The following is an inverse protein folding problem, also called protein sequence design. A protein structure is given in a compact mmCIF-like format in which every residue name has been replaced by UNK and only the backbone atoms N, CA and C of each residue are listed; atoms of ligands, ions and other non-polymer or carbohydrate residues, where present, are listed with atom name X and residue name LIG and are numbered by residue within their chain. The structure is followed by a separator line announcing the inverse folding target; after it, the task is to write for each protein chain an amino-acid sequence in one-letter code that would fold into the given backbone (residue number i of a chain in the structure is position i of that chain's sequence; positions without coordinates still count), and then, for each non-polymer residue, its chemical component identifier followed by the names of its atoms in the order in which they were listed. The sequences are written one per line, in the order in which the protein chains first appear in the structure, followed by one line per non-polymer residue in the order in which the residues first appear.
data_IF_043521755280
#
_entry.id   IF_043521755280
#
_cell.length_a   1.000
_cell.length_b   1.000
_cell.length_c   1.000
_cell.angle_alpha   90.00
_cell.angle_beta   90.00
_cell.angle_gamma   90.00
#
_symmetry.space_group_name_H-M   'P 1'
#
loop_
_entity.id
_entity.type
_entity.pdbx_description
1 polymer ?
#
# COMPACT_ATOMS: atom_id res chain seq x y z
N UNK A 1 0.51 -30.49 17.43
CA UNK A 1 0.97 -29.68 17.37
C UNK A 1 0.57 -28.29 16.69
N UNK A 2 0.50 -27.31 16.89
CA UNK A 2 -0.49 -25.89 16.56
C UNK A 2 0.11 -25.98 14.85
N UNK A 3 -0.66 -25.66 14.28
CA UNK A 3 -0.61 -25.34 12.46
C UNK A 3 0.86 -24.27 12.49
N UNK A 4 0.90 -23.50 13.29
CA UNK A 4 2.04 -22.27 13.36
C UNK A 4 3.00 -22.39 13.87
N UNK A 5 3.62 -23.88 15.00
CA UNK A 5 4.61 -24.34 15.32
C UNK A 5 5.12 -25.12 13.99
N UNK A 6 4.37 -26.03 13.08
CA UNK A 6 4.55 -26.57 12.14
C UNK A 6 5.22 -25.55 11.33
N UNK A 7 4.28 -24.42 10.94
CA UNK A 7 5.06 -23.49 9.63
C UNK A 7 6.67 -22.51 10.36
N UNK A 8 6.43 -22.88 11.65
CA UNK A 8 7.70 -21.82 11.87
C UNK A 8 8.98 -22.96 11.58
N UNK A 9 8.42 -24.46 11.95
CA UNK A 9 9.64 -25.06 12.22
C UNK A 9 10.17 -25.50 10.25
N UNK A 10 8.79 -25.47 9.81
CA UNK A 10 9.25 -25.92 7.78
C UNK A 10 10.08 -24.55 7.81
N UNK A 11 9.83 -23.28 7.84
CA UNK A 11 10.64 -22.18 7.65
C UNK A 11 11.88 -22.49 8.11
N UNK A 12 12.43 -22.48 9.50
CA UNK A 12 13.42 -22.53 10.25
C UNK A 12 14.39 -23.81 9.38
N UNK A 13 13.85 -24.96 9.13
CA UNK A 13 14.79 -25.63 7.91
C UNK A 13 14.98 -25.26 6.62
N UNK A 14 14.38 -24.43 6.07
CA UNK A 14 14.56 -24.20 4.66
C UNK A 14 15.70 -22.78 4.89
N UNK A 15 15.94 -22.11 6.53
CA UNK A 15 16.67 -20.95 6.13
C UNK A 15 18.10 -21.88 6.56
N UNK A 16 18.00 -23.09 7.48
CA UNK A 16 19.24 -23.94 7.50
C UNK A 16 19.80 -24.47 5.89
N UNK A 17 19.33 -24.70 5.06
CA UNK A 17 19.45 -25.53 4.03
C UNK A 17 19.36 -24.67 2.84
N UNK A 18 18.81 -23.56 2.59
CA UNK A 18 18.41 -22.30 1.43
C UNK A 18 19.53 -21.29 1.98
N UNK A 19 19.95 -20.62 0.53
CA UNK A 19 20.00 -18.89 0.73
C UNK A 19 18.81 -18.16 1.18
N UNK A 20 18.47 -17.77 1.60
CA UNK A 20 17.08 -16.62 2.11
C UNK A 20 18.05 -15.14 2.14
N UNK A 21 17.42 -13.94 1.39
CA UNK A 21 17.54 -13.04 1.77
C UNK A 21 17.74 -12.07 3.40
N UNK A 22 17.81 -11.49 3.58
CA UNK A 22 17.93 -11.08 4.83
C UNK A 22 18.54 -12.36 6.08
N UNK A 23 19.09 -13.05 5.55
CA UNK A 23 18.80 -14.39 6.96
C UNK A 23 18.42 -13.94 8.25
N UNK A 24 19.44 -13.00 8.82
CA UNK A 24 19.52 -12.82 10.28
C UNK A 24 18.16 -12.00 10.49
N UNK A 25 17.47 -11.23 9.77
CA UNK A 25 16.46 -10.50 9.70
C UNK A 25 15.26 -11.44 10.08
N UNK A 26 14.98 -12.50 9.41
CA UNK A 26 14.53 -14.01 9.29
C UNK A 26 14.44 -14.61 9.98
N UNK A 27 15.38 -14.71 10.40
CA UNK A 27 15.92 -15.52 11.76
C UNK A 27 15.53 -14.99 12.89
N UNK A 28 15.68 -14.03 13.41
CA UNK A 28 15.05 -13.32 14.62
C UNK A 28 13.93 -13.20 14.22
N UNK A 29 13.35 -13.05 13.69
CA UNK A 29 11.66 -12.90 13.72
C UNK A 29 10.89 -14.44 13.80
N UNK A 30 11.75 -15.52 13.57
CA UNK A 30 11.15 -17.15 13.48
C UNK A 30 11.69 -17.25 15.07
N UNK A 31 13.06 -17.18 15.52
CA UNK A 31 13.37 -17.23 17.23
C UNK A 31 11.82 -16.52 17.93
N UNK A 32 11.37 -15.72 17.90
CA UNK A 32 10.41 -15.40 18.77
C UNK A 32 10.00 -16.43 18.94
N UNK A 33 8.95 -16.52 20.52
CA UNK A 33 8.08 -17.80 20.71
C UNK A 33 6.72 -17.63 19.91
N UNK A 34 6.36 -19.20 19.83
CA UNK A 34 5.39 -19.93 19.13
C UNK A 34 3.74 -18.73 19.72
N UNK A 35 3.88 -18.14 21.00
CA UNK A 35 2.69 -17.80 21.64
C UNK A 35 2.77 -15.86 20.42
N UNK A 36 4.01 -15.77 20.41
CA UNK A 36 3.71 -14.53 18.81
C UNK A 36 3.17 -14.50 17.68
N UNK A 37 3.12 -15.78 17.55
CA UNK A 37 1.97 -16.13 16.07
C UNK A 37 1.17 -16.33 16.44
N UNK A 38 0.63 -16.40 17.52
CA UNK A 38 -1.21 -16.77 17.65
C UNK A 38 -1.81 -15.13 17.84
N UNK A 39 -1.38 -14.36 18.32
CA UNK A 39 -1.76 -12.74 18.35
C UNK A 39 -1.46 -12.27 16.76
N UNK A 40 -2.53 -11.59 16.16
CA UNK A 40 -2.37 -10.81 14.79
C UNK A 40 -0.73 -9.87 15.02
N UNK A 41 -1.89 -9.31 15.73
CA UNK A 41 -0.78 -7.77 16.32
C UNK A 41 0.50 -7.88 16.30
N UNK A 42 0.92 -8.66 17.25
CA UNK A 42 1.83 -9.18 17.46
C UNK A 42 3.18 -9.74 16.44
N UNK A 43 2.34 -10.85 15.79
CA UNK A 43 3.52 -11.23 14.65
C UNK A 43 3.33 -10.05 13.28
N UNK A 44 2.57 -9.43 13.70
CA UNK A 44 2.66 -8.78 12.30
C UNK A 44 3.37 -8.06 12.30
N UNK A 45 4.05 -7.08 13.40
CA UNK A 45 4.85 -5.90 14.33
C UNK A 45 6.60 -7.02 13.85
N UNK A 46 6.29 -8.14 13.76
CA UNK A 46 7.51 -8.91 13.40
C UNK A 46 7.78 -8.99 12.05
N UNK A 47 6.75 -9.26 11.54
CA UNK A 47 7.06 -9.90 9.79
C UNK A 47 6.88 -8.51 8.35
N UNK A 48 6.04 -7.84 9.48
CA UNK A 48 6.66 -5.96 8.32
C UNK A 48 7.76 -6.13 8.06
N UNK A 49 8.87 -5.77 8.87
CA UNK A 49 9.69 -5.39 9.12
C UNK A 49 10.39 -5.89 7.82
N UNK A 50 10.57 -7.08 7.29
CA UNK A 50 10.84 -7.97 6.26
C UNK A 50 10.64 -6.93 4.95
N UNK A 51 9.75 -6.03 4.78
CA UNK A 51 9.61 -5.30 3.74
C UNK A 51 10.73 -4.65 3.33
N UNK A 52 11.49 -4.11 4.47
CA UNK A 52 12.90 -3.64 3.99
C UNK A 52 13.54 -4.76 2.35
N UNK A 53 13.23 -5.79 2.47
CA UNK A 53 14.05 -6.44 1.90
C UNK A 53 12.81 -6.22 0.63
N UNK A 54 13.76 -5.98 -1.00
CA UNK A 54 12.78 -6.01 -1.86
C UNK A 54 11.88 -7.57 -2.45
N UNK A 55 12.58 -8.79 -2.48
CA UNK A 55 12.13 -9.89 -2.26
C UNK A 55 11.14 -10.22 -1.66
N UNK A 56 11.25 -9.52 -0.16
CA UNK A 56 10.12 -9.78 0.39
C UNK A 56 8.96 -8.89 0.57
N UNK A 57 9.44 -7.75 0.20
CA UNK A 57 8.12 -6.58 -0.40
C UNK A 57 7.56 -6.80 -1.27
N UNK A 58 7.90 -7.41 -2.96
CA UNK A 58 7.30 -8.14 -4.32
C UNK A 58 6.36 -9.06 -4.04
N UNK A 59 6.42 -9.94 -2.60
CA UNK A 59 5.79 -10.97 -2.47
C UNK A 59 4.60 -10.38 -1.75
N UNK A 60 4.94 -10.05 -0.39
CA UNK A 60 4.34 -9.34 0.61
C UNK A 60 3.11 -8.64 0.45
N UNK A 61 3.80 -7.25 0.24
CA UNK A 61 3.06 -6.23 -0.05
C UNK A 61 1.71 -6.69 -1.14
N UNK A 62 1.47 -7.18 -1.82
CA UNK A 62 0.25 -7.17 -2.70
C UNK A 62 -0.65 -8.53 -2.01
N UNK A 63 0.02 -9.34 -0.98
CA UNK A 63 -1.33 -9.92 -0.48
C UNK A 63 -1.64 -8.49 1.15
N UNK A 64 -0.74 -8.27 1.60
CA UNK A 64 -1.45 -7.05 2.64
C UNK A 64 -2.30 -5.94 2.14
N UNK A 65 -1.87 -5.38 0.53
CA UNK A 65 -2.58 -4.50 0.37
C UNK A 65 -3.75 -5.31 0.41
N UNK A 66 -4.21 -6.38 0.18
CA UNK A 66 -5.54 -7.25 -0.32
C UNK A 66 -6.10 -7.83 1.21
N UNK A 67 -5.56 -7.79 2.40
CA UNK A 67 -6.18 -8.29 3.74
C UNK A 67 -6.25 -6.75 4.74
N UNK A 68 -5.61 -5.36 3.99
CA UNK A 68 -5.48 -4.64 4.74
C UNK A 68 -6.73 -4.13 5.46
N UNK A 69 -7.79 -4.62 5.22
CA UNK A 69 -9.05 -4.46 6.21
C UNK A 69 -8.95 -4.89 7.30
N UNK A 70 -7.95 -5.81 7.84
CA UNK A 70 -7.24 -6.29 8.97
C UNK A 70 -6.89 -4.90 9.84
N UNK A 71 -7.52 -4.91 11.08
CA UNK A 71 -6.60 -3.22 11.71
C UNK A 71 -5.35 -4.17 12.40
N UNK A 72 -5.08 -5.10 12.43
CA UNK A 72 -4.08 -5.24 13.12
C UNK A 72 -2.92 -5.23 12.10
N UNK A 73 -2.86 -5.73 10.54
CA UNK A 73 -2.14 -5.33 8.99
C UNK A 73 -1.70 -3.95 9.04
N UNK A 74 -3.18 -3.07 8.42
CA UNK A 74 -2.96 -2.24 8.72
C UNK A 74 -2.21 -0.92 9.42
N UNK A 75 -2.55 -1.27 11.08
CA UNK A 75 -1.51 -0.53 11.84
C UNK A 75 -0.09 -0.93 11.90
N UNK A 76 -0.04 -2.37 11.81
CA UNK A 76 1.57 -2.76 11.76
C UNK A 76 2.41 -2.19 10.92
N UNK A 77 1.63 -1.64 9.50
CA UNK A 77 2.52 -1.45 8.19
C UNK A 77 2.57 0.39 8.63
N UNK A 78 1.39 0.87 9.40
CA UNK A 78 1.70 2.49 9.43
C UNK A 78 2.79 2.71 10.72
N UNK A 79 2.71 1.83 11.73
CA UNK A 79 3.80 1.81 13.10
C UNK A 79 5.06 1.92 12.20
N UNK A 80 5.23 0.62 11.55
CA UNK A 80 6.84 0.16 10.97
C UNK A 80 6.99 1.54 9.67
N UNK A 81 6.18 1.80 9.12
CA UNK A 81 6.34 3.15 7.77
C UNK A 81 6.46 4.69 8.33
N UNK A 82 6.12 4.68 9.75
CA UNK A 82 6.09 5.91 11.04
C UNK A 82 7.37 5.95 11.39
N UNK A 83 8.23 5.11 11.58
CA UNK A 83 9.72 5.03 12.08
C UNK A 83 10.62 4.83 10.69
N UNK A 84 10.48 4.41 9.76
CA UNK A 84 11.12 4.38 8.46
C UNK A 84 11.96 5.53 7.73
N UNK A 85 13.19 5.43 7.42
CA UNK A 85 13.72 6.41 6.32
C UNK A 85 12.69 6.36 5.27
N UNK A 86 12.88 8.29 4.37
CA UNK A 86 12.19 8.26 3.36
C UNK A 86 12.19 7.42 2.04
N UNK A 87 13.35 6.76 1.93
CA UNK A 87 13.61 6.05 1.13
C UNK A 87 12.72 4.74 1.04
N UNK A 88 12.46 4.10 2.36
CA UNK A 88 11.81 2.55 2.54
C UNK A 88 10.01 3.49 2.18
N UNK A 89 9.62 4.53 2.76
CA UNK A 89 8.35 4.84 2.18
C UNK A 89 8.30 5.16 0.92
N UNK A 90 9.25 5.99 0.09
CA UNK A 90 9.17 6.13 -1.77
C UNK A 90 9.21 4.74 -1.83
N UNK A 91 9.85 3.80 -1.59
CA UNK A 91 9.84 2.10 -2.21
C UNK A 91 8.67 1.79 -2.33
N UNK A 92 7.69 1.77 -0.81
CA UNK A 92 6.38 0.98 -0.86
C UNK A 92 5.48 2.12 -1.77
N UNK A 93 5.31 3.11 -1.90
CA UNK A 93 4.70 3.82 -2.83
C UNK A 93 5.09 3.47 -3.67
N UNK A 94 6.41 3.11 -4.58
CA UNK A 94 6.67 2.44 -5.47
C UNK A 94 5.77 1.56 -6.04
N UNK A 95 5.87 0.73 -5.28
CA UNK A 95 5.48 -0.85 -5.66
C UNK A 95 3.96 -0.65 -5.97
N UNK A 96 3.28 0.07 -5.10
CA UNK A 96 1.92 0.17 -4.59
C UNK A 96 1.08 0.64 -5.95
N UNK A 97 2.21 2.11 -6.74
CA UNK A 97 1.81 2.50 -7.77
C UNK A 97 2.22 1.44 -8.71
N UNK A 98 3.27 0.73 -9.22
CA UNK A 98 3.25 0.00 -10.22
C UNK A 98 2.63 -1.56 -9.86
N UNK A 99 1.58 -1.83 -8.57
CA UNK A 99 0.70 -2.40 -8.54
C UNK A 99 -0.50 -2.52 -9.22
N UNK A 100 -0.73 -0.76 -9.00
CA UNK A 100 -2.23 -0.16 -9.38
C UNK A 100 -2.01 -0.06 -10.79
N UNK A 101 -0.67 0.03 -11.12
CA UNK A 101 -0.74 0.52 -12.89
C UNK A 101 -1.28 -1.07 -13.91
N UNK A 102 -0.64 -1.81 -12.87
CA UNK A 102 -0.40 -3.59 -13.73
C UNK A 102 -2.01 -3.72 -13.99
N UNK A 103 -2.77 -3.90 -12.32
CA UNK A 103 -3.91 -4.39 -12.30
C UNK A 103 -5.04 -2.76 -12.35
N UNK A 104 -4.82 -1.72 -13.16
CA UNK A 104 -5.80 -0.42 -13.52
C UNK A 104 -7.16 -1.10 -14.18
N UNK A 105 -7.41 -2.01 -14.22
CA UNK A 105 -9.32 -2.53 -15.01
C UNK A 105 -9.39 -3.72 -13.62
N UNK A 106 -8.59 -4.17 -12.81
CA UNK A 106 -9.27 -5.00 -11.82
C UNK A 106 -9.44 -4.43 -10.71
N UNK A 107 -10.59 -4.58 -10.36
CA UNK A 107 -11.52 -3.93 -9.07
C UNK A 107 -10.94 -4.70 -7.59
N UNK A 108 -10.54 -5.87 -8.14
CA UNK A 108 -10.40 -7.08 -6.84
C UNK A 108 -8.85 -6.37 -6.75
N UNK A 109 -7.71 -5.56 -7.28
CA UNK A 109 -6.78 -5.23 -6.86
C UNK A 109 -6.72 -3.86 -6.60
N UNK A 110 -7.37 -3.11 -7.66
CA UNK A 110 -6.79 -1.77 -7.82
C UNK A 110 -7.62 -0.82 -6.47
N UNK A 111 -9.01 -1.40 -5.96
CA UNK A 111 -9.41 -0.75 -4.43
C UNK A 111 -8.58 -1.00 -3.87
N UNK A 112 -8.41 -2.17 -3.40
CA UNK A 112 -7.53 -2.54 -1.94
C UNK A 112 -5.87 -1.41 -1.90
N UNK A 113 -5.42 -1.84 -2.81
CA UNK A 113 -4.35 -0.78 -3.43
C UNK A 113 -4.41 0.96 -2.97
N UNK A 114 -5.66 0.76 -3.72
CA UNK A 114 -5.81 2.26 -3.42
C UNK A 114 -5.90 2.90 -2.06
N UNK A 115 -6.69 1.99 -1.45
CA UNK A 115 -7.32 2.17 0.07
C UNK A 115 -6.32 1.80 0.81
N UNK A 116 -5.04 1.11 0.69
CA UNK A 116 -3.88 0.61 1.27
C UNK A 116 -3.24 2.28 1.23
N UNK A 117 -3.20 3.14 0.07
CA UNK A 117 -2.38 4.20 -0.21
C UNK A 117 -3.24 5.43 0.46
N UNK A 118 -4.57 5.44 0.85
CA UNK A 118 -5.52 6.33 1.40
C UNK A 118 -5.62 6.42 2.56
N UNK A 119 -4.89 4.98 3.23
CA UNK A 119 -4.62 4.62 4.79
C UNK A 119 -3.01 5.20 4.79
N UNK A 120 -2.70 4.96 4.17
CA UNK A 120 -0.63 5.55 5.00
C UNK A 120 -1.26 6.92 4.63
N UNK A 121 -1.90 7.87 3.55
CA UNK A 121 -1.92 9.19 3.59
C UNK A 121 -2.41 9.52 5.21
N UNK A 122 -3.69 9.29 5.31
CA UNK A 122 -4.58 9.09 6.82
C UNK A 122 -3.83 9.09 8.03
N UNK A 123 -2.52 9.16 7.93
CA UNK A 123 -1.60 8.71 8.53
C UNK A 123 -0.08 9.77 8.66
N UNK A 124 -0.48 10.53 7.30
CA UNK A 124 0.67 11.68 7.33
C UNK A 124 2.24 10.64 6.89
N UNK A 125 1.98 9.83 6.45
CA UNK A 125 2.95 8.79 5.42
C UNK A 125 2.87 9.10 3.93
N UNK A 126 4.01 10.36 3.82
CA UNK A 126 3.79 10.78 2.54
C UNK A 126 5.13 10.39 1.69
N UNK A 127 5.32 10.13 0.75
CA UNK A 127 6.36 9.77 -0.16
C UNK A 127 7.20 11.34 -0.37
N UNK A 128 8.52 11.71 -0.26
CA UNK A 128 9.01 12.54 -0.55
C UNK A 128 9.16 13.27 -2.19
N UNK A 129 9.28 11.87 -2.89
CA UNK A 129 9.08 11.98 -4.52
C UNK A 129 7.23 12.42 -4.67
N UNK A 130 6.97 13.33 -4.47
CA UNK A 130 5.75 14.41 -4.56
C UNK A 130 5.01 13.49 -6.21
N UNK A 131 5.89 12.90 -7.45
CA UNK A 131 5.57 12.40 -8.34
C UNK A 131 5.30 11.48 -8.40
N UNK A 132 5.61 10.32 -7.63
CA UNK A 132 4.76 8.95 -7.29
C UNK A 132 3.03 9.41 -6.81
N UNK A 133 2.76 10.19 -6.07
CA UNK A 133 1.61 10.47 -5.37
C UNK A 133 0.82 11.17 -7.05
N UNK A 134 0.92 12.03 -7.71
CA UNK A 134 0.30 12.81 -8.71
C UNK A 134 0.17 11.29 -9.98
N UNK A 135 1.07 10.78 -10.19
CA UNK A 135 1.31 9.51 -10.94
C UNK A 135 0.04 8.26 -10.49
N UNK A 136 -0.25 8.18 -8.73
CA UNK A 136 -1.15 7.00 -8.22
C UNK A 136 -2.74 8.12 -8.71
N UNK A 137 -2.82 9.49 -8.17
CA UNK A 137 -4.05 10.16 -8.18
C UNK A 137 -4.52 9.84 -9.95
N UNK A 138 -3.55 10.20 -11.24
CA UNK A 138 -3.86 9.58 -12.43
C UNK A 138 -4.32 8.42 -12.92
N UNK A 139 -3.79 7.07 -11.62
CA UNK A 139 -4.34 6.07 -11.82
C UNK A 139 -5.27 6.10 -11.16
N UNK A 140 -6.07 6.20 -9.99
CA UNK A 140 -7.20 6.38 -9.33
C UNK A 140 -8.03 6.56 -10.61
N UNK A 141 -7.61 7.84 -10.70
CA UNK A 141 -9.05 8.84 -11.43
C UNK A 141 -8.95 8.53 -12.67
N UNK A 142 -8.00 7.75 -13.84
CA UNK A 142 -8.37 6.68 -15.45
C UNK A 142 -9.01 6.32 -15.11
N UNK A 143 -10.40 6.36 -15.98
CA UNK A 143 -11.53 5.93 -16.70
C UNK A 143 -12.65 6.19 -15.96
N UNK A 144 -12.58 7.11 -14.99
CA UNK A 144 -13.84 7.83 -13.65
C UNK A 144 -15.27 7.48 -14.58
N UNK A 145 -15.06 8.35 -15.54
CA UNK A 145 -16.08 8.89 -16.53
C UNK A 145 -17.31 7.51 -16.95
N UNK A 146 -16.46 6.57 -16.87
CA UNK A 146 -17.08 4.95 -17.27
C UNK A 146 -16.79 3.80 -16.10
N UNK A 147 -16.53 4.38 -14.76
CA UNK A 147 -16.43 3.46 -13.77
C UNK A 147 -17.95 3.10 -13.08
N UNK A 148 -18.34 2.03 -13.10
CA UNK A 148 -19.77 1.71 -12.48
C UNK A 148 -19.42 1.01 -11.24
N UNK A 149 -18.06 0.60 -10.70
CA UNK A 149 -17.63 0.41 -9.51
C UNK A 149 -17.73 1.42 -8.18
N UNK A 150 -18.72 1.56 -7.47
CA UNK A 150 -19.22 2.71 -6.22
C UNK A 150 -17.71 2.51 -5.34
N UNK A 151 -17.31 1.38 -5.12
CA UNK A 151 -15.96 1.42 -3.73
C UNK A 151 -14.61 2.26 -4.95
N UNK A 152 -14.77 2.18 -6.44
CA UNK A 152 -13.41 2.69 -6.85
C UNK A 152 -13.99 4.25 -7.03
N UNK A 153 -14.52 4.35 -7.32
CA UNK A 153 -15.44 5.97 -7.76
C UNK A 153 -14.94 6.09 -6.33
N UNK A 154 -15.16 5.57 -5.16
CA UNK A 154 -15.13 6.39 -3.60
C UNK A 154 -13.86 6.34 -3.24
N UNK A 155 -12.73 5.79 -3.24
CA UNK A 155 -11.55 5.43 -2.83
C UNK A 155 -11.02 6.60 -4.11
N UNK A 156 -10.98 6.62 -5.47
CA UNK A 156 -10.15 7.55 -6.32
C UNK A 156 -11.07 9.14 -5.69
N UNK A 157 -12.29 9.16 -5.22
CA UNK A 157 -12.44 10.78 -5.06
C UNK A 157 -11.62 10.79 -3.62
N UNK A 158 -11.75 10.08 -2.89
CA UNK A 158 -11.01 10.24 -1.66
C UNK A 158 -9.29 10.62 -1.79
N UNK A 159 -8.42 10.04 -2.73
CA UNK A 159 -7.43 10.33 -2.90
C UNK A 159 -7.27 11.51 -3.69
N UNK A 160 -8.08 11.77 -4.29
CA UNK A 160 -8.25 13.35 -5.26
C UNK A 160 -8.22 14.32 -4.50
N UNK A 161 -9.34 14.35 -3.52
CA UNK A 161 -9.44 15.33 -2.74
C UNK A 161 -8.71 15.37 -1.52
N UNK A 162 -7.46 14.24 -1.35
CA UNK A 162 -6.75 14.47 -0.16
C UNK A 162 -5.46 15.02 -0.85
N UNK A 163 -5.16 14.32 -2.00
CA UNK A 163 -4.02 14.99 -2.60
C UNK A 163 -3.91 16.68 -3.03
N UNK A 164 -4.73 17.10 -3.56
CA UNK A 164 -5.53 17.98 -4.11
C UNK A 164 -5.57 19.33 -2.95
N UNK A 165 -5.67 18.93 -1.89
CA UNK A 165 -6.19 19.97 -0.56
C UNK A 165 -5.71 19.83 0.70
N UNK A 166 -5.18 18.41 1.12
CA UNK A 166 -4.68 18.06 2.79
C UNK A 166 -3.58 18.15 2.65
N UNK A 167 -2.48 17.79 1.50
CA UNK A 167 -0.72 18.00 1.16
C UNK A 167 -0.60 19.24 1.09
N UNK A 168 -0.05 19.99 1.44
CA UNK A 168 0.36 21.20 1.47
C UNK A 168 1.22 21.06 0.53
N UNK A 169 1.08 21.42 -0.89
CA UNK A 169 1.66 21.89 -1.83
C UNK A 169 2.55 23.07 -2.03
N UNK A 170 3.89 23.22 -1.79
CA UNK A 170 4.66 24.28 -2.23
C UNK A 170 4.02 25.13 -3.21
N UNK A 171 3.30 26.47 -3.57
CA UNK A 171 3.11 26.82 -4.58
C UNK A 171 3.11 26.63 -6.03
N UNK A 172 2.74 25.55 -6.40
CA UNK A 172 2.87 25.38 -8.24
C UNK A 172 1.38 25.97 -8.28
N UNK A 173 1.30 26.78 -9.31
CA UNK A 173 0.27 27.37 -10.07
C UNK A 173 -1.15 26.56 -9.77
N UNK A 174 -2.52 26.93 -10.34
CA UNK A 174 -3.55 26.72 -9.83
C UNK A 174 -3.43 26.14 -10.74
N UNK A 175 -4.77 24.53 -11.04
CA UNK A 175 -5.23 23.36 -11.42
C UNK A 175 -5.65 24.33 -12.95
N UNK A 176 -5.30 23.98 -13.88
CA UNK A 176 -5.52 24.53 -15.52
C UNK A 176 -7.14 23.87 -15.71
N UNK A 177 -7.67 23.80 -15.44
CA UNK A 177 -9.58 23.55 -15.40
C UNK A 177 -10.01 23.68 -16.62
N UNK A 178 -9.25 22.99 -17.62
CA UNK A 178 -9.61 22.70 -18.91
C UNK A 178 -11.25 22.27 -19.33
N UNK A 179 -12.41 23.42 -18.49
CA UNK A 179 -13.77 23.10 -18.86
C UNK A 179 -13.54 23.32 -19.93
N UNK A 180 -14.15 22.00 -20.83
CA UNK A 180 -14.31 22.14 -22.48
C UNK A 180 -16.13 22.72 -21.89
N UNK A 181 -16.38 23.69 -22.12
CA UNK A 181 -17.55 24.48 -22.60
C UNK A 181 -18.37 23.80 -23.62
N UNK A 182 -18.27 22.67 -23.85
CA UNK A 182 -19.57 22.14 -24.89
C UNK A 182 -20.81 22.67 -24.77
N UNK A 183 -21.12 24.12 -25.50
CA UNK A 183 -21.93 24.79 -25.05
C UNK A 183 -23.31 23.43 -25.64
N UNK A 184 -23.91 22.90 -24.88
CA UNK A 184 -25.31 22.54 -25.51
C UNK A 184 -26.42 23.85 -25.36
N UNK A 185 -26.57 24.56 -26.86
CA UNK A 185 -27.50 25.90 -26.77
C UNK A 185 -29.04 24.99 -26.74
N UNK A 186 -29.77 25.09 -26.13
CA UNK A 186 -31.33 24.72 -26.11
C UNK A 186 -31.94 25.66 -26.74
N UNK A 187 -33.30 25.92 -26.63
CA UNK A 187 -33.77 25.54 -27.72
C UNK A 187 -34.57 27.07 -28.14
N UNK A 188 -34.63 28.07 -29.52
CA UNK A 188 -35.31 29.02 -30.10
C UNK A 188 -35.43 28.82 -31.53
#
# INVERSE_FOLDING_TARGET
MSVHGTACAVLRDVICHHSVPARDAVQRALDAPEATFRDARTAFARVIPLLAEDAYRAAMLPTLTRTIASRSESAALVDWLSDAEDAMVNAVYADLLALAQRHVRDNRVIVPVLQTVQHLLEWDILPENETILERLVHVATAYVATLKSVPRLTVSMHMYVYVSYAVPCKPCAPPVFGLVHSRVSGPF
#
